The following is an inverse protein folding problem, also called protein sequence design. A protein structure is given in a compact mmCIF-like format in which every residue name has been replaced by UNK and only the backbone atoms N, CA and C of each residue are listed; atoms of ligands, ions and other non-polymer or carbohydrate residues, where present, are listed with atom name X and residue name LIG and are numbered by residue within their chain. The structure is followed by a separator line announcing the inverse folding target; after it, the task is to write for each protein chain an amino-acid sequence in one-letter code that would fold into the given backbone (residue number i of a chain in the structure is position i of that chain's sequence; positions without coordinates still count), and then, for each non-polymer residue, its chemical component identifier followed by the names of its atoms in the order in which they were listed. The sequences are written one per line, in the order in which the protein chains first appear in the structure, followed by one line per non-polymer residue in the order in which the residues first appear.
data_IF_462384972959
#
_entry.id   IF_462384972959
#
_cell.length_a   1.000
_cell.length_b   1.000
_cell.length_c   1.000
_cell.angle_alpha   90.00
_cell.angle_beta   90.00
_cell.angle_gamma   90.00
#
_symmetry.space_group_name_H-M   'P 1'
#
loop_
_entity.id
_entity.type
_entity.pdbx_description
1 polymer ?
#
# COMPACT_ATOMS: atom_id res chain seq x y z
N UNK A 1 11.48 13.87 11.93
CA UNK A 1 10.18 14.60 12.03
C UNK A 1 10.17 14.14 10.39
N UNK A 2 10.31 15.18 9.34
CA UNK A 2 10.30 15.18 8.24
C UNK A 2 11.11 13.22 7.41
N UNK A 3 11.59 13.14 7.76
CA UNK A 3 12.35 11.99 7.34
C UNK A 3 11.20 10.51 7.07
N UNK A 4 10.51 10.30 8.01
CA UNK A 4 9.31 9.53 8.17
C UNK A 4 8.33 9.16 7.12
N UNK A 5 8.29 10.56 6.20
CA UNK A 5 7.08 10.94 4.96
C UNK A 5 8.17 10.25 4.16
N UNK A 6 9.33 10.31 3.77
CA UNK A 6 10.41 9.97 2.94
C UNK A 6 9.89 8.00 2.75
N UNK A 7 10.29 7.65 3.83
CA UNK A 7 10.46 6.16 4.31
C UNK A 7 8.46 5.75 3.85
N UNK A 8 7.38 6.54 4.28
CA UNK A 8 5.88 6.24 3.91
C UNK A 8 5.97 5.94 2.70
N UNK A 9 6.26 5.07 1.89
CA UNK A 9 5.71 5.03 0.15
C UNK A 9 4.63 4.99 0.19
N UNK A 10 3.48 5.00 0.43
CA UNK A 10 1.89 5.21 0.65
C UNK A 10 1.44 6.49 0.56
N UNK A 11 2.32 7.39 1.25
CA UNK A 11 1.32 9.04 1.26
C UNK A 11 1.40 9.93 0.18
N UNK A 12 0.92 10.54 -0.83
CA UNK A 12 0.68 11.17 -1.30
C UNK A 12 1.44 12.90 -1.20
N UNK A 13 2.85 13.59 -1.70
CA UNK A 13 3.09 14.31 -1.81
C UNK A 13 2.21 15.76 -1.15
N UNK A 14 1.40 16.07 -2.13
CA UNK A 14 0.61 16.80 -1.72
C UNK A 14 -0.51 16.45 0.25
N UNK A 15 -0.55 15.52 -0.22
CA UNK A 15 -1.17 15.72 1.53
C UNK A 15 -0.08 15.66 2.88
N UNK A 16 1.26 15.45 2.68
CA UNK A 16 2.23 15.52 3.02
C UNK A 16 2.43 17.35 3.49
N UNK A 17 1.91 18.17 2.34
CA UNK A 17 2.59 19.18 2.25
C UNK A 17 0.97 19.77 3.04
N UNK A 18 -0.25 19.41 2.95
CA UNK A 18 -1.22 19.56 3.20
C UNK A 18 -0.84 19.55 4.98
N UNK A 19 -0.61 18.81 5.59
CA UNK A 19 -0.39 18.24 6.77
C UNK A 19 0.87 19.24 7.61
N UNK A 20 1.55 19.28 6.75
CA UNK A 20 2.89 20.16 7.33
C UNK A 20 2.40 21.90 7.41
N UNK A 21 1.76 22.50 6.56
CA UNK A 21 0.86 23.30 6.53
C UNK A 21 -0.04 23.89 7.75
N UNK A 22 -0.74 22.66 8.23
CA UNK A 22 -1.66 22.49 9.06
C UNK A 22 -0.96 23.02 10.63
N UNK A 23 0.36 22.21 10.20
CA UNK A 23 1.17 21.77 11.68
C UNK A 23 1.96 23.40 11.97
N UNK A 24 1.95 23.95 10.63
CA UNK A 24 2.95 25.35 10.86
C UNK A 24 2.07 26.62 11.30
N UNK A 25 0.66 25.93 11.06
CA UNK A 25 -0.21 27.26 10.77
C UNK A 25 0.08 28.27 9.52
N UNK A 26 0.77 27.58 8.66
CA UNK A 26 0.96 28.32 7.42
C UNK A 26 -0.28 28.39 6.28
N UNK A 27 -1.19 29.49 5.79
CA UNK A 27 -1.81 29.16 5.19
C UNK A 27 -1.28 28.89 3.80
N UNK A 28 -2.28 28.30 2.45
CA UNK A 28 -1.92 28.21 1.39
C UNK A 28 -1.51 29.41 0.37
N UNK A 29 -1.86 30.81 1.18
CA UNK A 29 -1.43 32.02 0.18
C UNK A 29 0.06 32.42 1.32
N UNK A 30 -0.26 32.30 2.01
CA UNK A 30 1.43 32.66 2.83
C UNK A 30 2.50 31.79 2.07
N UNK A 31 2.06 30.65 1.74
CA UNK A 31 3.02 29.77 1.55
C UNK A 31 3.39 30.43 -0.02
N UNK A 32 2.51 30.46 -0.70
CA UNK A 32 2.79 30.98 -2.28
C UNK A 32 3.33 32.23 -2.32
N UNK A 33 2.92 33.34 -1.40
CA UNK A 33 3.82 34.89 -1.17
C UNK A 33 5.87 34.18 -0.97
N UNK A 34 5.56 32.96 0.22
CA UNK A 34 6.86 33.35 0.81
C UNK A 34 8.02 32.05 -0.21
N UNK A 35 6.96 31.35 -1.21
CA UNK A 35 7.93 30.45 -2.55
C UNK A 35 7.79 30.98 -3.56
N UNK A 36 7.25 32.48 -3.90
CA UNK A 36 6.84 32.57 -5.36
C UNK A 36 6.21 32.00 -5.93
N UNK A 37 5.59 30.95 -5.75
CA UNK A 37 4.61 29.77 -6.49
C UNK A 37 3.20 30.82 -6.64
N UNK A 38 2.15 31.07 -7.49
CA UNK A 38 0.69 31.21 -7.75
C UNK A 38 -0.16 29.98 -6.85
N UNK A 39 -0.52 30.60 -5.93
CA UNK A 39 -1.84 30.34 -5.02
C UNK A 39 -2.45 29.07 -5.65
N UNK A 40 -3.02 29.28 -6.77
CA UNK A 40 -3.65 28.32 -7.41
C UNK A 40 -2.36 26.89 -7.85
N UNK A 41 -1.27 27.03 -8.17
CA UNK A 41 -0.41 26.15 -8.25
C UNK A 41 -0.41 25.13 -7.09
N UNK A 42 -0.24 26.01 -5.73
CA UNK A 42 -0.37 25.27 -4.05
C UNK A 42 -1.05 24.44 -3.85
N UNK A 43 -2.50 25.13 -4.40
CA UNK A 43 -3.68 24.53 -4.46
C UNK A 43 -3.79 22.66 -4.95
N UNK A 44 -3.48 23.25 -6.43
CA UNK A 44 -3.12 21.62 -7.46
C UNK A 44 -2.38 20.73 -7.17
N UNK A 45 -1.33 21.44 -6.13
CA UNK A 45 -0.33 20.36 -6.19
C UNK A 45 -0.68 19.16 -4.82
N UNK A 46 -1.37 20.32 -3.59
CA UNK A 46 -2.18 19.96 -2.62
C UNK A 46 -3.38 18.86 -2.56
N UNK A 47 -3.82 19.04 -4.09
CA UNK A 47 -4.90 18.12 -4.18
C UNK A 47 -4.68 17.34 -5.64
N UNK A 48 -3.29 16.99 -5.72
CA UNK A 48 -2.54 15.94 -7.00
C UNK A 48 -2.96 16.14 -8.25
N UNK A 49 -3.88 17.12 -8.28
CA UNK A 49 -3.86 17.74 -9.94
C UNK A 49 -2.61 18.39 -10.17
N UNK A 50 -1.95 18.39 -9.92
CA UNK A 50 -0.46 18.44 -10.35
C UNK A 50 0.67 17.86 -9.60
N UNK A 51 1.73 17.53 -10.07
CA UNK A 51 3.03 16.66 -9.51
C UNK A 51 4.14 17.92 -8.96
N UNK A 52 4.64 17.43 -8.05
CA UNK A 52 5.89 18.47 -7.22
C UNK A 52 7.20 18.18 -9.06
N UNK A 53 7.50 18.94 -9.47
CA UNK A 53 8.73 19.67 -9.94
C UNK A 53 9.80 19.51 -8.86
N UNK A 54 10.76 19.38 -9.34
CA UNK A 54 12.45 19.89 -9.11
C UNK A 54 12.37 21.20 -8.28
N UNK A 55 12.11 22.07 -8.89
CA UNK A 55 11.76 23.66 -8.73
C UNK A 55 10.61 23.82 -7.66
N UNK A 56 9.69 23.25 -7.99
CA UNK A 56 8.43 23.35 -6.77
C UNK A 56 8.99 22.70 -5.99
N UNK A 57 9.30 22.01 -5.58
CA UNK A 57 9.96 21.23 -4.30
C UNK A 57 10.70 22.52 -3.95
N UNK A 58 11.76 22.22 -4.11
CA UNK A 58 12.88 22.86 -3.82
C UNK A 58 12.76 24.63 -3.20
N UNK A 59 11.58 25.42 -3.70
CA UNK A 59 11.16 26.81 -3.32
C UNK A 59 10.37 26.39 -2.44
N UNK A 60 9.32 25.76 -2.20
CA UNK A 60 8.72 24.76 -1.05
C UNK A 60 9.33 24.71 0.09
N UNK A 61 10.29 24.21 0.29
CA UNK A 61 11.09 23.38 1.19
C UNK A 61 11.64 24.23 1.82
N UNK A 62 12.41 25.58 0.93
CA UNK A 62 12.72 26.82 1.35
C UNK A 62 12.22 27.76 2.51
N UNK A 63 11.17 27.91 1.88
CA UNK A 63 9.85 28.76 2.05
C UNK A 63 9.72 28.35 3.67
N UNK A 64 9.59 26.85 3.67
CA UNK A 64 9.20 25.85 4.73
C UNK A 64 9.90 25.65 6.14
N UNK A 65 11.50 25.81 5.60
CA UNK A 65 12.48 25.65 6.60
C UNK A 65 12.77 24.49 6.66
N UNK A 66 12.52 23.51 5.31
CA UNK A 66 12.86 21.52 5.15
C UNK A 66 14.18 21.51 5.13
N UNK A 67 15.00 21.38 5.62
CA UNK A 67 16.26 21.01 4.80
C UNK A 67 16.98 19.85 4.60
N UNK A 68 15.72 19.08 3.69
CA UNK A 68 15.77 17.73 3.29
C UNK A 68 16.22 18.76 1.41
N UNK A 69 16.75 18.49 0.43
CA UNK A 69 16.23 18.87 -0.82
C UNK A 69 15.84 17.99 -1.98
N UNK A 70 14.85 17.88 -2.30
CA UNK A 70 13.67 17.51 -2.94
C UNK A 70 12.96 16.53 -2.30
N UNK A 71 12.61 17.21 -0.87
CA UNK A 71 11.81 16.50 -0.08
C UNK A 71 10.57 16.03 -0.58
N UNK A 72 9.58 17.26 -0.89
CA UNK A 72 8.45 16.52 -1.91
C UNK A 72 8.39 15.93 -3.19
N UNK A 73 9.39 16.36 -3.69
CA UNK A 73 9.96 15.53 -5.50
C UNK A 73 10.26 14.19 -5.13
N UNK A 74 10.85 13.77 -3.78
CA UNK A 74 11.34 12.13 -3.34
C UNK A 74 10.33 11.90 -2.61
N UNK A 75 9.26 12.22 -1.65
CA UNK A 75 7.94 11.80 -1.54
C UNK A 75 7.05 11.12 -2.67
N UNK A 76 6.86 12.24 -3.88
CA UNK A 76 6.36 11.62 -4.90
C UNK A 76 6.63 10.87 -5.25
N UNK A 77 7.61 10.85 -5.91
CA UNK A 77 8.72 9.59 -7.03
C UNK A 77 8.02 8.13 -6.15
N UNK A 78 8.41 8.76 -4.86
CA UNK A 78 8.33 7.17 -3.92
C UNK A 78 6.62 6.75 -3.69
N UNK A 79 5.91 7.60 -3.88
CA UNK A 79 4.26 7.18 -4.44
C UNK A 79 3.83 6.80 -5.16
N UNK A 80 4.49 7.53 -6.49
CA UNK A 80 4.38 7.02 -7.90
C UNK A 80 4.66 5.24 -8.22
N UNK A 81 6.22 5.03 -7.91
CA UNK A 81 6.95 3.81 -7.73
C UNK A 81 5.87 2.75 -6.89
N UNK A 82 5.41 2.84 -5.73
CA UNK A 82 4.40 2.54 -4.91
C UNK A 82 2.91 2.03 -5.72
N UNK A 83 2.65 2.98 -6.21
CA UNK A 83 1.00 3.02 -7.02
C UNK A 83 1.11 1.94 -8.09
N UNK A 84 2.24 2.14 -8.96
CA UNK A 84 3.27 1.53 -9.93
C UNK A 84 3.13 -0.17 -9.76
N UNK A 85 3.99 -0.50 -8.28
CA UNK A 85 4.10 -1.66 -8.25
C UNK A 85 2.71 -2.36 -7.33
N UNK A 86 2.12 -1.13 -7.05
CA UNK A 86 0.80 -2.03 -6.14
C UNK A 86 0.11 -2.44 -7.40
N UNK A 87 -0.20 -1.82 -8.48
CA UNK A 87 -0.87 -1.72 -9.65
C UNK A 87 -0.67 -3.18 -10.12
N UNK A 88 0.79 -3.46 -10.52
CA UNK A 88 1.23 -4.49 -11.65
C UNK A 88 0.97 -5.80 -10.24
N UNK A 89 1.31 -5.93 -9.06
CA UNK A 89 0.49 -7.17 -7.95
C UNK A 89 -0.85 -7.19 -8.10
N UNK A 90 -2.04 -6.02 -8.02
CA UNK A 90 -2.95 -6.26 -8.18
C UNK A 90 -3.65 -7.51 -9.79
N UNK A 91 -2.64 -6.94 -10.83
CA UNK A 91 -2.80 -7.94 -11.66
C UNK A 91 -3.02 -9.35 -11.31
N UNK A 92 -1.63 -9.95 -10.25
CA UNK A 92 -1.81 -10.85 -9.96
C UNK A 92 -2.31 -11.67 -8.90
N UNK A 93 -3.55 -12.53 -9.77
CA UNK A 93 -4.21 -13.21 -8.78
C UNK A 93 -4.63 -14.64 -9.40
N UNK A 94 -4.68 -15.36 -8.72
CA UNK A 94 -5.19 -16.71 -8.89
C UNK A 94 -6.45 -16.56 -9.69
N UNK A 95 -6.75 -17.43 -10.50
CA UNK A 95 -8.39 -17.69 -10.47
C UNK A 95 -9.16 -17.59 -9.80
N UNK A 96 -10.26 -16.35 -9.89
CA UNK A 96 -11.04 -16.13 -9.06
C UNK A 96 -12.25 -16.70 -8.60
N UNK A 97 -12.42 -17.42 -10.45
CA UNK A 97 -13.82 -18.56 -10.47
C UNK A 97 -13.87 -19.43 -9.61
N UNK A 98 -12.50 -20.09 -8.79
CA UNK A 98 -12.48 -21.05 -8.20
C UNK A 98 -12.73 -20.68 -6.49
N UNK A 99 -13.30 -19.77 -6.53
CA UNK A 99 -13.49 -18.74 -4.71
C UNK A 99 -14.53 -18.92 -4.58
N UNK A 100 -15.55 -19.02 -3.73
CA UNK A 100 -16.78 -18.80 -3.08
C UNK A 100 -16.81 -16.90 -2.30
N UNK A 101 -17.63 -16.96 -2.97
CA UNK A 101 -17.94 -15.47 -2.15
C UNK A 101 -18.23 -15.63 0.10
N UNK A 102 -18.57 -16.51 -0.26
CA UNK A 102 -18.86 -16.91 1.50
C UNK A 102 -17.06 -17.15 2.04
N UNK A 103 -16.21 -17.69 1.45
CA UNK A 103 -14.86 -17.83 1.94
C UNK A 103 -13.97 -15.92 2.23
N UNK A 104 -14.41 -15.12 1.46
CA UNK A 104 -14.11 -13.91 1.58
C UNK A 104 -15.10 -12.53 2.13
N UNK A 105 -15.66 -13.62 2.53
CA UNK A 105 -17.01 -12.68 2.78
C UNK A 105 -16.99 -11.05 3.97
N UNK A 106 -15.56 -10.62 4.12
CA UNK A 106 -15.61 -9.17 4.53
C UNK A 106 -15.10 -8.31 3.94
N UNK A 107 -14.76 -9.18 2.59
CA UNK A 107 -13.69 -8.62 1.73
C UNK A 107 -14.54 -8.73 0.19
N UNK A 108 -14.12 -7.48 -0.93
CA UNK A 108 -14.10 -8.06 -2.26
C UNK A 108 -13.13 -8.56 -2.61
N UNK A 109 -13.23 -10.10 -3.43
CA UNK A 109 -12.21 -10.51 -4.46
C UNK A 109 -11.37 -10.20 -5.19
N UNK A 110 -12.04 -9.22 -5.99
CA UNK A 110 -11.30 -8.26 -7.16
C UNK A 110 -10.41 -7.75 -6.53
N UNK A 111 -10.37 -6.67 -5.23
CA UNK A 111 -9.40 -5.83 -4.30
C UNK A 111 -8.49 -6.38 -3.23
N UNK A 112 -8.35 -7.83 -3.65
CA UNK A 112 -7.09 -8.65 -2.70
C UNK A 112 -6.17 -8.30 -3.23
N UNK A 113 -4.96 -7.42 -2.65
CA UNK A 113 -4.19 -7.75 -3.31
C UNK A 113 -3.07 -9.57 -2.79
N UNK A 114 -3.19 -10.04 -3.56
CA UNK A 114 -2.86 -11.93 -3.19
C UNK A 114 -1.19 -11.72 -3.01
N UNK A 115 -0.33 -10.52 -3.59
CA UNK A 115 0.98 -11.26 -3.09
C UNK A 115 1.51 -10.52 -1.58
N UNK A 116 0.67 -9.13 -1.57
CA UNK A 116 1.18 -8.76 0.00
C UNK A 116 0.61 -9.53 0.97
N UNK A 117 -0.76 -9.22 1.08
CA UNK A 117 -1.70 -10.31 1.98
C UNK A 117 -1.60 -11.76 1.43
N UNK A 118 -0.58 -12.58 1.06
CA UNK A 118 -0.41 -14.18 0.86
C UNK A 118 -0.66 -14.63 2.10
N UNK A 119 0.00 -13.85 3.75
CA UNK A 119 -0.33 -14.85 4.58
C UNK A 119 -1.83 -14.60 5.56
N UNK A 120 -2.37 -13.28 5.19
CA UNK A 120 -3.84 -13.82 5.68
C UNK A 120 -4.60 -14.61 4.56
N UNK A 121 -4.43 -14.33 3.33
CA UNK A 121 -5.31 -14.99 2.14
C UNK A 121 -4.83 -16.89 2.72
N UNK A 122 -3.37 -17.34 2.79
CA UNK A 122 -3.30 -18.72 3.43
C UNK A 122 -4.02 -18.96 4.32
N UNK A 123 -4.08 -18.31 5.74
CA UNK A 123 -4.12 -18.26 6.98
C UNK A 123 -6.05 -18.72 6.15
N UNK A 124 -6.64 -17.94 5.53
CA UNK A 124 -8.23 -17.95 5.48
C UNK A 124 -8.57 -19.30 5.07
N UNK A 125 -8.36 -19.69 3.58
CA UNK A 125 -8.32 -20.61 2.67
C UNK A 125 -7.91 -21.63 3.43
N UNK A 126 -7.03 -22.18 4.08
CA UNK A 126 -6.92 -23.27 5.22
C UNK A 126 -7.54 -23.67 6.28
N UNK A 127 -8.15 -22.52 6.45
CA UNK A 127 -9.41 -22.48 7.53
C UNK A 127 -10.34 -22.35 7.33
N UNK A 128 -11.05 -22.08 6.33
CA UNK A 128 -12.42 -22.05 5.63
C UNK A 128 -12.70 -22.71 4.52
N UNK A 129 -11.59 -22.48 3.64
CA UNK A 129 -11.48 -22.91 1.90
C UNK A 129 -11.82 -24.60 1.75
N UNK A 130 -12.58 -24.79 0.75
CA UNK A 130 -13.10 -25.99 0.35
C UNK A 130 -11.40 -26.58 -0.42
N UNK A 131 -11.77 -28.05 -0.84
CA UNK A 131 -10.79 -28.56 -1.48
C UNK A 131 -10.35 -27.84 -3.05
N UNK A 132 -11.00 -27.68 -3.35
CA UNK A 132 -11.30 -26.65 -5.25
C UNK A 132 -9.85 -25.60 -4.61
N UNK A 133 -10.71 -24.70 -3.49
CA UNK A 133 -9.96 -23.28 -3.04
C UNK A 133 -8.30 -23.51 -3.14
N UNK A 134 -8.34 -24.21 -2.01
CA UNK A 134 -7.44 -24.94 -1.22
C UNK A 134 -6.00 -25.57 -2.07
N UNK A 135 -6.55 -25.89 -3.48
CA UNK A 135 -6.04 -26.64 -4.51
C UNK A 135 -5.58 -25.27 -5.20
N UNK A 136 -6.29 -24.65 -5.75
CA UNK A 136 -6.05 -23.27 -6.37
C UNK A 136 -4.78 -22.41 -5.94
N UNK A 137 -4.95 -21.93 -4.40
CA UNK A 137 -4.22 -21.64 -3.55
C UNK A 137 -2.83 -22.10 -3.69
N UNK A 138 -2.50 -23.70 -3.43
CA UNK A 138 -1.68 -24.14 -3.66
C UNK A 138 -0.58 -24.22 -5.02
N UNK A 139 -1.45 -23.91 -6.68
CA UNK A 139 -1.12 -23.76 -7.56
C UNK A 139 -0.76 -22.16 -7.88
N UNK A 140 -1.41 -21.29 -7.54
CA UNK A 140 -1.09 -20.15 -7.46
C UNK A 140 0.36 -19.74 -6.91
N UNK A 141 0.43 -19.50 -5.23
CA UNK A 141 1.42 -19.94 -4.42
C UNK A 141 2.81 -20.61 -4.99
N UNK A 142 2.33 -22.00 -5.03
CA UNK A 142 3.08 -22.86 -4.72
C UNK A 142 3.87 -23.65 -3.54
N UNK A 143 4.26 -24.82 -3.33
CA UNK A 143 4.03 -25.60 -1.91
C UNK A 143 4.97 -24.76 -1.38
N UNK A 144 6.44 -24.41 -1.45
CA UNK A 144 7.44 -23.52 -0.92
C UNK A 144 7.03 -22.47 -0.66
N UNK A 145 6.39 -21.61 -0.94
CA UNK A 145 5.76 -19.96 -0.77
C UNK A 145 5.06 -20.65 0.44
N UNK A 146 3.96 -21.37 0.49
CA UNK A 146 3.16 -21.76 1.88
C UNK A 146 3.92 -22.76 2.62
N UNK A 147 4.82 -23.21 2.72
CA UNK A 147 5.60 -23.83 3.53
C UNK A 147 6.41 -22.77 4.60
N UNK A 148 7.07 -21.86 3.85
CA UNK A 148 7.47 -21.09 4.24
C UNK A 148 6.71 -19.78 5.04
N UNK A 149 5.66 -19.70 4.33
CA UNK A 149 4.75 -18.95 5.56
C UNK A 149 3.68 -19.66 6.72
N UNK A 150 3.32 -20.80 6.24
CA UNK A 150 2.05 -21.36 7.17
C UNK A 150 2.91 -21.58 9.07
N UNK A 151 3.83 -21.37 9.19
CA UNK A 151 4.54 -21.48 10.51
C UNK A 151 4.49 -20.26 11.24
N UNK A 152 4.41 -19.35 10.84
CA UNK A 152 4.48 -17.89 11.17
C UNK A 152 2.85 -17.42 11.38
N UNK A 153 2.15 -18.62 11.14
CA UNK A 153 0.29 -18.19 11.67
C UNK A 153 0.50 -18.53 12.80
N UNK A 154 0.64 -17.80 14.10
CA UNK A 154 0.45 -18.12 15.10
C UNK A 154 -0.98 -17.64 15.72
N UNK A 155 -1.79 -17.64 14.80
CA UNK A 155 -3.10 -17.66 15.21
C UNK A 155 -3.65 -19.05 16.24
N UNK A 156 -4.83 -18.89 17.02
CA UNK A 156 -5.30 -20.03 17.66
C UNK A 156 -6.53 -20.64 17.06
N UNK A 157 -7.25 -19.51 16.58
CA UNK A 157 -8.59 -19.49 16.47
C UNK A 157 -8.45 -20.84 14.85
N UNK A 158 -9.42 -21.83 14.76
CA UNK A 158 -9.52 -22.71 13.91
C UNK A 158 -7.65 -23.82 13.40
N UNK A 159 -7.03 -23.81 14.17
CA UNK A 159 -5.50 -24.26 14.31
C UNK A 159 -6.19 -25.57 14.00
N UNK A 160 -7.14 -26.38 14.59
CA UNK A 160 -7.35 -27.65 14.35
C UNK A 160 -7.18 -27.93 12.84
N UNK A 161 -8.45 -27.42 12.41
CA UNK A 161 -8.96 -27.15 10.23
C UNK A 161 -7.84 -26.66 9.64
N UNK A 162 -6.88 -25.87 9.93
CA UNK A 162 -5.75 -25.60 9.47
C UNK A 162 -4.61 -25.95 9.05
N UNK A 163 -4.31 -26.87 10.56
CA UNK A 163 -3.39 -27.71 10.39
C UNK A 163 -3.83 -29.00 9.27
N UNK A 164 -5.16 -29.85 9.87
CA UNK A 164 -5.57 -30.86 9.61
C UNK A 164 -5.61 -30.62 7.70
N UNK A 165 -5.55 -29.62 7.06
CA UNK A 165 -6.12 -28.76 6.04
C UNK A 165 -4.71 -29.35 5.18
N UNK A 166 -3.61 -28.48 5.91
CA UNK A 166 -2.33 -28.55 5.73
C UNK A 166 -1.36 -29.60 5.08
N UNK A 167 -1.40 -30.57 6.49
CA UNK A 167 -1.21 -32.13 6.04
C UNK A 167 -1.80 -32.82 5.32
N UNK A 168 -3.39 -32.88 4.73
CA UNK A 168 -3.67 -33.07 3.91
C UNK A 168 -3.63 -32.76 1.80
N UNK A 169 -3.50 -31.71 2.23
CA UNK A 169 -3.06 -31.03 0.83
C UNK A 169 -1.40 -30.70 0.47
N UNK A 170 -0.66 -30.59 1.83
CA UNK A 170 1.32 -30.44 1.26
C UNK A 170 1.60 -31.51 1.31
N UNK A 171 1.23 -32.42 2.07
CA UNK A 171 2.10 -33.92 2.04
C UNK A 171 1.60 -34.52 0.79
#
# INVERSE_FOLDING_TARGET
MYEEYITAQSTPAGKVLEHILRRANVSQKELALRSGIYPQRIHDLIKGIRKFTIPYSLNIEKALNIGIEGYFYKIQTNYEIYQFITNEELKQHPDLSQFSNALFWDTKVDKINWIRNKKWVIKRVFEYGNEQEIKEIIRFYGKDVINKIFPQIKNAWKKEDREANYKKYMQ
#
